data_IF_043582842966
#
_entry.id   IF_043582842966
#
_cell.length_a   1.000
_cell.length_b   1.000
_cell.length_c   1.000
_cell.angle_alpha   90.00
_cell.angle_beta   90.00
_cell.angle_gamma   90.00
#
_symmetry.space_group_name_H-M   'P 1'
#
loop_
_entity.id
_entity.type
_entity.pdbx_description
1 polymer ?
#
# COMPACT_ATOMS: atom_id res chain seq x y z
N UNK A 1 1.77 -20.89 18.20
CA UNK A 1 2.55 -20.38 17.14
C UNK A 1 3.73 -19.28 17.57
N UNK A 2 4.90 -19.31 16.90
CA UNK A 2 6.03 -18.76 17.82
C UNK A 2 5.94 -17.75 16.66
N UNK A 3 5.89 -15.93 17.62
CA UNK A 3 6.33 -15.13 16.52
C UNK A 3 7.07 -14.66 15.47
N UNK A 4 8.34 -16.11 15.44
CA UNK A 4 9.35 -15.76 14.49
C UNK A 4 8.67 -16.32 13.13
N UNK A 5 7.39 -16.89 12.76
CA UNK A 5 6.97 -17.04 11.48
C UNK A 5 6.11 -15.29 10.77
N UNK A 6 6.17 -14.40 11.59
CA UNK A 6 5.64 -13.14 10.97
C UNK A 6 6.68 -12.45 10.12
N UNK A 7 7.13 -12.29 9.08
CA UNK A 7 8.17 -12.00 8.12
C UNK A 7 8.02 -10.94 7.64
N UNK A 8 8.34 -9.83 8.25
CA UNK A 8 7.40 -8.72 8.37
C UNK A 8 8.40 -7.89 6.51
N UNK A 9 8.05 -7.03 6.35
CA UNK A 9 7.92 -6.45 4.82
C UNK A 9 7.43 -5.07 4.72
N UNK A 10 8.65 -4.17 4.55
CA UNK A 10 8.61 -2.51 4.32
C UNK A 10 7.78 -3.15 3.04
N UNK A 11 6.12 -2.24 3.08
CA UNK A 11 5.99 -2.10 1.23
C UNK A 11 6.35 -0.17 1.06
N UNK A 12 6.28 0.51 2.28
CA UNK A 12 6.10 1.64 2.08
C UNK A 12 7.35 2.48 1.72
N UNK A 13 8.59 1.89 0.90
CA UNK A 13 9.79 2.58 0.93
C UNK A 13 10.10 3.76 -0.42
N UNK A 14 10.85 5.06 -0.22
CA UNK A 14 10.91 5.82 -1.22
C UNK A 14 12.35 6.48 -1.17
N UNK A 15 13.04 6.11 -2.68
CA UNK A 15 13.63 6.51 -3.22
C UNK A 15 14.55 7.88 -3.39
N UNK A 16 15.76 8.43 -3.79
CA UNK A 16 16.18 9.70 -3.93
C UNK A 16 15.05 10.08 -5.30
N UNK A 17 14.66 8.95 -6.20
CA UNK A 17 13.91 9.12 -7.30
C UNK A 17 12.65 9.84 -7.13
N UNK A 18 11.94 10.14 -6.02
CA UNK A 18 11.51 10.85 -5.90
C UNK A 18 11.54 12.76 -5.10
N UNK A 19 11.23 13.45 -6.02
CA UNK A 19 12.42 14.78 -6.14
C UNK A 19 11.85 15.53 -4.49
N UNK A 20 12.81 15.74 -4.14
CA UNK A 20 12.97 16.42 -2.78
C UNK A 20 11.78 15.70 -1.48
N UNK A 21 11.89 14.04 -1.28
CA UNK A 21 11.16 13.56 -0.69
C UNK A 21 11.89 12.52 0.03
N UNK A 22 12.78 11.56 -1.56
CA UNK A 22 13.70 10.71 -0.82
C UNK A 22 15.13 11.24 -0.70
N UNK A 23 15.81 10.47 0.30
CA UNK A 23 16.90 10.75 0.38
C UNK A 23 18.05 9.82 -0.17
N UNK A 24 17.94 8.71 0.03
CA UNK A 24 18.67 7.30 -0.11
C UNK A 24 18.22 6.82 -1.38
N UNK A 25 19.69 6.69 -2.06
CA UNK A 25 19.55 5.68 -3.54
C UNK A 25 19.16 3.99 -3.03
N UNK A 26 18.12 3.84 -4.28
CA UNK A 26 18.17 2.21 -4.19
C UNK A 26 19.05 1.02 -3.70
N UNK A 27 20.22 1.48 -3.68
CA UNK A 27 21.42 0.86 -3.63
C UNK A 27 21.33 0.67 -1.74
N UNK A 28 21.66 1.61 -1.37
CA UNK A 28 21.50 1.72 0.43
C UNK A 28 20.41 1.18 1.20
N UNK A 29 18.67 1.46 0.32
CA UNK A 29 17.84 1.03 0.47
C UNK A 29 17.76 -0.68 0.66
N UNK A 30 18.42 -1.40 -0.55
CA UNK A 30 18.06 -3.10 -0.32
C UNK A 30 19.55 -3.36 0.31
N UNK A 31 20.63 -2.26 0.76
CA UNK A 31 21.69 -2.81 1.69
C UNK A 31 21.16 -2.78 3.46
N UNK A 32 20.40 -1.92 3.26
CA UNK A 32 20.16 -1.32 4.54
C UNK A 32 19.29 -2.70 5.08
N UNK A 33 17.93 -3.09 3.93
CA UNK A 33 16.77 -4.53 3.96
C UNK A 33 17.77 -5.54 4.19
N UNK A 34 18.98 -5.67 3.35
CA UNK A 34 19.60 -6.82 3.96
C UNK A 34 20.57 -7.22 5.28
N UNK A 35 21.16 -5.98 5.88
CA UNK A 35 21.44 -5.96 7.25
C UNK A 35 20.32 -5.95 8.11
N UNK A 36 18.76 -5.70 7.84
CA UNK A 36 17.66 -6.13 8.65
C UNK A 36 17.35 -7.48 8.82
N UNK A 37 18.13 -8.09 7.85
CA UNK A 37 17.09 -9.80 7.66
C UNK A 37 15.67 -9.46 7.08
N UNK A 38 15.33 -8.50 5.90
CA UNK A 38 14.38 -8.07 5.40
C UNK A 38 14.53 -9.15 4.03
N UNK A 39 12.85 -9.76 4.15
CA UNK A 39 13.35 -11.17 2.51
C UNK A 39 12.88 -10.30 1.36
N UNK A 40 12.16 -8.70 1.56
CA UNK A 40 11.53 -8.27 0.18
C UNK A 40 11.53 -6.71 0.70
N UNK A 41 11.55 -5.52 0.30
CA UNK A 41 11.18 -4.57 0.16
C UNK A 41 10.20 -3.90 -1.21
N UNK A 42 9.31 -2.97 -0.58
CA UNK A 42 8.63 -2.42 -1.79
C UNK A 42 9.14 -1.33 -1.81
N UNK A 43 9.71 -0.77 -3.45
CA UNK A 43 9.90 0.52 -3.64
C UNK A 43 8.66 1.03 -3.83
N UNK A 44 8.21 2.27 -3.75
CA UNK A 44 7.44 3.24 -4.43
C UNK A 44 7.58 4.33 -4.19
N UNK A 45 8.08 4.79 -5.59
CA UNK A 45 8.76 6.65 -5.67
C UNK A 45 6.93 7.23 -5.77
N UNK A 46 7.66 8.46 -5.24
CA UNK A 46 6.38 9.51 -5.69
C UNK A 46 5.79 9.57 -7.06
N UNK A 47 4.58 9.19 -7.79
CA UNK A 47 4.21 9.76 -9.35
C UNK A 47 5.72 9.26 -10.44
N UNK A 48 6.29 8.17 -10.10
CA UNK A 48 7.53 7.88 -10.80
C UNK A 48 7.87 6.48 -10.54
N UNK A 49 8.48 5.72 -11.52
CA UNK A 49 9.04 4.39 -11.24
C UNK A 49 10.60 4.43 -11.78
N UNK A 50 11.07 5.75 -11.80
CA UNK A 50 12.57 5.64 -12.23
C UNK A 50 13.58 5.14 -11.95
N UNK A 51 13.69 5.01 -10.36
CA UNK A 51 14.39 3.97 -9.21
C UNK A 51 14.11 2.29 -9.30
N UNK A 52 13.09 2.53 -9.99
CA UNK A 52 12.99 0.53 -10.05
C UNK A 52 14.09 -0.05 -10.91
N UNK A 53 14.49 0.39 -11.84
CA UNK A 53 15.30 -0.38 -12.56
C UNK A 53 16.55 -0.58 -11.91
N UNK A 54 17.33 0.50 -11.28
CA UNK A 54 18.50 0.62 -10.12
C UNK A 54 18.27 -0.46 -8.75
N UNK A 55 16.91 -0.35 -8.31
CA UNK A 55 16.39 -0.85 -7.60
C UNK A 55 16.14 -2.39 -7.71
N UNK A 56 16.12 -3.07 -8.66
CA UNK A 56 15.93 -4.26 -8.95
C UNK A 56 17.76 -5.21 -8.85
N UNK A 57 18.48 -4.29 -9.56
CA UNK A 57 19.79 -4.51 -9.88
C UNK A 57 20.60 -5.09 -8.41
N UNK A 58 20.38 -3.32 -7.37
CA UNK A 58 20.27 -3.50 -6.19
C UNK A 58 19.83 -5.16 -5.56
N UNK A 59 18.69 -5.30 -5.76
CA UNK A 59 18.19 -6.65 -5.17
C UNK A 59 18.74 -7.69 -5.54
N UNK A 60 19.25 -8.09 -6.83
CA UNK A 60 19.99 -9.01 -6.64
C UNK A 60 21.32 -9.22 -6.15
N UNK A 61 21.80 -8.30 -6.10
CA UNK A 61 23.66 -7.80 -5.52
C UNK A 61 23.38 -8.21 -3.98
N UNK A 62 22.06 -7.87 -3.49
CA UNK A 62 21.55 -8.26 -2.23
C UNK A 62 20.92 -9.34 -1.48
N UNK A 63 20.18 -10.05 -2.49
CA UNK A 63 19.49 -10.87 -1.98
C UNK A 63 17.93 -10.84 -1.84
N UNK A 64 18.11 -9.21 -1.68
CA UNK A 64 16.62 -8.70 -0.89
C UNK A 64 15.62 -8.63 -2.14
N UNK A 65 14.64 -9.40 -1.85
CA UNK A 65 13.55 -9.23 -3.01
C UNK A 65 12.72 -7.69 -3.39
N UNK A 66 12.97 -7.72 -4.09
CA UNK A 66 12.41 -5.78 -4.67
C UNK A 66 11.00 -5.71 -4.96
N UNK A 67 9.91 -5.63 -4.79
CA UNK A 67 8.46 -5.73 -5.00
C UNK A 67 7.84 -4.23 -5.91
N UNK A 68 7.85 -4.16 -7.02
CA UNK A 68 7.74 -2.92 -7.65
C UNK A 68 6.66 -2.32 -7.27
N UNK A 69 6.34 -1.04 -6.84
CA UNK A 69 5.49 -0.41 -6.76
C UNK A 69 5.70 0.94 -7.00
N UNK A 70 4.20 1.71 -6.92
CA UNK A 70 4.21 3.59 -7.23
C UNK A 70 3.55 4.07 -6.27
N UNK A 71 3.99 5.38 -5.49
CA UNK A 71 3.12 6.13 -4.65
C UNK A 71 2.36 7.31 -5.81
N UNK A 72 1.72 6.87 -5.86
CA UNK A 72 0.08 7.74 -6.92
C UNK A 72 -0.66 9.14 -5.46
N UNK A 73 0.67 10.63 -6.00
CA UNK A 73 -0.11 11.31 -5.10
C UNK A 73 -1.31 12.22 -6.12
N UNK A 74 -2.51 11.96 -5.99
CA UNK A 74 -3.83 12.62 -6.24
C UNK A 74 -3.54 13.71 -6.26
N UNK A 75 -4.26 14.73 -7.53
CA UNK A 75 -4.50 16.30 -7.56
C UNK A 75 -5.29 16.09 -6.13
N UNK A 76 -6.51 15.80 -5.53
CA UNK A 76 -7.50 15.64 -4.45
C UNK A 76 -6.24 15.75 -2.95
N UNK A 77 -5.01 15.54 -3.49
CA UNK A 77 -4.00 15.14 -1.78
C UNK A 77 -4.11 13.85 -1.60
N UNK A 78 -4.92 12.82 -2.27
CA UNK A 78 -5.29 11.54 -1.53
C UNK A 78 -3.98 10.48 -1.96
N UNK A 79 -2.89 9.89 -0.93
CA UNK A 79 -2.13 8.54 -1.42
C UNK A 79 -2.52 7.54 -1.78
N UNK A 80 -2.21 7.47 -2.71
CA UNK A 80 -2.06 5.48 -2.95
C UNK A 80 -1.04 4.97 -3.28
N UNK A 81 -0.76 4.15 -2.48
CA UNK A 81 0.41 3.06 -3.03
C UNK A 81 -0.16 1.88 -4.00
N UNK A 82 0.34 1.58 -5.05
CA UNK A 82 -0.23 0.69 -6.40
C UNK A 82 1.00 -0.38 -6.42
N UNK A 83 0.69 -1.31 -6.98
CA UNK A 83 1.50 -2.81 -7.30
C UNK A 83 0.78 -3.46 -8.26
N UNK A 84 1.58 -3.49 -9.64
CA UNK A 84 1.19 -3.98 -10.77
C UNK A 84 1.37 -5.68 -10.05
N UNK A 85 0.10 -6.30 -10.34
CA UNK A 85 0.26 -7.78 -10.44
C UNK A 85 1.27 -8.78 -11.42
N UNK A 86 0.89 -8.17 -12.88
CA UNK A 86 1.56 -8.32 -13.69
C UNK A 86 2.37 -7.48 -15.13
N UNK A 87 2.40 -8.23 -16.22
CA UNK A 87 3.19 -6.91 -17.08
C UNK A 87 2.65 -6.34 -18.01
N UNK A 88 0.92 -6.47 -18.07
CA UNK A 88 0.15 -5.73 -18.60
C UNK A 88 -0.15 -4.27 -17.38
N UNK A 89 -0.60 -4.79 -16.15
CA UNK A 89 -0.79 -4.09 -15.05
C UNK A 89 0.87 -3.17 -14.91
N UNK A 90 1.54 -3.01 -15.19
CA UNK A 90 2.83 -2.74 -15.35
C UNK A 90 3.36 -1.80 -16.09
N UNK A 91 2.19 -1.97 -17.45
CA UNK A 91 2.45 -0.83 -18.43
C UNK A 91 0.75 -0.25 -18.39
N UNK A 92 0.36 -0.63 -17.78
CA UNK A 92 -0.94 0.12 -17.35
C UNK A 92 -0.95 1.44 -16.56
N UNK A 93 0.29 1.37 -15.60
CA UNK A 93 0.82 1.85 -14.67
C UNK A 93 1.18 3.16 -14.88
N UNK A 94 2.47 2.28 -16.13
CA UNK A 94 3.28 3.88 -17.26
C UNK A 94 2.34 4.48 -17.64
N UNK A 95 1.10 4.08 -18.16
CA UNK A 95 0.63 4.77 -19.38
C UNK A 95 -0.10 5.87 -18.22
N UNK A 96 -0.75 5.24 -17.21
CA UNK A 96 -0.99 6.28 -16.38
C UNK A 96 -0.30 7.44 -15.44
N UNK A 97 1.03 6.82 -15.04
CA UNK A 97 1.68 8.31 -14.77
C UNK A 97 2.00 8.88 -16.40
N UNK A 98 2.16 8.66 -16.92
CA UNK A 98 2.36 9.50 -18.73
C UNK A 98 1.41 10.29 -18.84
N UNK A 99 0.07 10.21 -18.67
CA UNK A 99 -0.75 10.52 -18.76
C UNK A 99 -0.94 11.75 -17.22
N UNK A 100 -0.56 11.59 -16.29
CA UNK A 100 -0.83 12.40 -15.21
C UNK A 100 0.20 13.88 -15.52
N UNK A 101 1.57 13.26 -15.94
CA UNK A 101 2.47 13.64 -16.39
C UNK A 101 2.87 14.39 -17.49
N UNK A 102 2.02 14.28 -18.52
CA UNK A 102 1.18 15.31 -19.73
C UNK A 102 0.57 16.55 -19.65
N UNK A 103 -0.22 16.18 -18.09
CA UNK A 103 -1.21 17.15 -17.70
C UNK A 103 -0.63 18.16 -16.53
N UNK A 104 0.36 17.79 -16.11
CA UNK A 104 1.24 18.87 -15.05
C UNK A 104 2.48 19.17 -16.04
N UNK A 105 2.75 20.36 -15.63
CA UNK A 105 4.18 21.13 -16.13
C UNK A 105 4.99 20.49 -16.15
N UNK A 106 6.36 20.56 -15.73
CA UNK A 106 8.07 20.19 -15.88
C UNK A 106 8.09 19.75 -13.87
N UNK A 107 8.44 18.78 -14.27
CA UNK A 107 8.27 17.72 -12.84
C UNK A 107 7.05 17.70 -11.92
N UNK A 108 5.69 18.13 -13.00
CA UNK A 108 4.58 17.70 -11.86
C UNK A 108 3.80 16.07 -12.36
N UNK A 109 2.99 15.41 -12.07
CA UNK A 109 1.89 14.43 -11.83
C UNK A 109 0.71 14.84 -11.46
N UNK A 110 0.09 15.51 -12.53
CA UNK A 110 -1.65 15.19 -12.14
C UNK A 110 -2.45 14.17 -12.47
N UNK A 111 -2.96 13.86 -11.08
CA UNK A 111 -3.60 12.57 -11.61
C UNK A 111 -5.13 12.89 -10.59
N UNK A 112 -6.29 11.79 -11.43
CA UNK A 112 -7.50 12.04 -11.09
C UNK A 112 -8.08 10.77 -10.46
N UNK A 113 -9.63 10.56 -9.74
CA UNK A 113 -9.89 9.32 -9.10
C UNK A 113 -10.28 8.26 -10.87
N UNK A 114 -10.96 9.30 -12.06
CA UNK A 114 -11.38 9.08 -13.29
C UNK A 114 -10.22 8.02 -13.66
N UNK A 115 -9.18 8.67 -13.56
CA UNK A 115 -7.31 8.35 -14.21
C UNK A 115 -7.27 6.23 -13.45
N UNK A 116 -7.35 6.75 -12.32
CA UNK A 116 -7.08 5.27 -11.61
C UNK A 116 -7.95 4.14 -11.72
N UNK A 117 -9.31 4.59 -11.93
CA UNK A 117 -10.33 3.67 -12.12
C UNK A 117 -9.98 3.26 -13.55
N UNK A 118 -10.21 4.29 -14.57
CA UNK A 118 -9.15 3.52 -15.97
C UNK A 118 -8.42 2.41 -15.88
N UNK A 119 -7.90 2.82 -15.22
CA UNK A 119 -6.23 2.03 -15.67
C UNK A 119 -5.75 0.81 -14.30
N UNK A 120 -7.05 1.11 -13.62
CA UNK A 120 -6.83 0.06 -12.50
C UNK A 120 -6.70 -1.64 -12.41
N UNK A 121 -7.36 -2.18 -13.61
CA UNK A 121 -6.83 -3.33 -13.69
C UNK A 121 -5.41 -4.56 -13.48
N UNK A 122 -5.30 -4.85 -12.94
CA UNK A 122 -4.33 -6.21 -12.19
C UNK A 122 -3.30 -4.95 -11.13
N UNK A 123 -4.14 -3.99 -10.60
CA UNK A 123 -3.13 -3.33 -9.69
C UNK A 123 -3.95 -3.56 -8.64
N UNK A 124 -2.41 -3.95 -7.38
CA UNK A 124 -3.18 -3.68 -5.69
C UNK A 124 -3.81 -2.36 -5.89
N UNK A 125 -4.02 -2.05 -4.63
CA UNK A 125 -4.14 0.01 -4.24
C UNK A 125 -3.87 -0.66 -2.77
N UNK A 126 -2.78 0.74 -1.86
CA UNK A 126 -2.88 0.64 -0.51
C UNK A 126 -3.30 2.22 -0.40
N UNK A 127 -4.45 2.49 0.07
CA UNK A 127 -4.89 3.64 0.81
C UNK A 127 -3.79 4.21 1.87
N UNK A 128 -3.68 5.41 1.33
CA UNK A 128 -2.95 6.08 2.62
C UNK A 128 -3.56 7.31 3.47
N UNK A 129 -3.59 7.17 4.53
CA UNK A 129 -5.32 7.82 5.06
C UNK A 129 -3.97 9.37 5.51
N UNK A 130 -4.48 10.77 5.26
CA UNK A 130 -3.73 11.60 6.25
C UNK A 130 -4.34 12.02 7.73
N UNK A 131 -5.64 11.51 8.02
CA UNK A 131 -6.71 11.81 9.14
C UNK A 131 -7.77 11.04 9.02
N UNK A 132 -8.47 10.49 9.98
CA UNK A 132 -9.74 10.02 10.41
C UNK A 132 -10.74 11.23 10.10
N UNK A 133 -11.22 11.39 8.86
CA UNK A 133 -12.01 12.35 8.21
C UNK A 133 -13.22 12.17 7.44
N UNK A 134 -13.88 13.00 6.89
CA UNK A 134 -15.08 12.09 5.88
C UNK A 134 -14.48 12.08 4.36
N UNK A 135 -13.17 12.99 4.54
CA UNK A 135 -12.70 13.31 2.99
C UNK A 135 -11.96 11.68 3.03
N UNK A 136 -11.41 11.03 3.87
CA UNK A 136 -10.72 9.08 4.38
C UNK A 136 -11.73 8.35 3.90
N UNK A 137 -12.88 8.74 4.65
CA UNK A 137 -14.11 7.69 4.51
C UNK A 137 -14.60 7.61 2.79
N UNK A 138 -14.74 9.13 2.17
CA UNK A 138 -14.85 9.11 0.74
C UNK A 138 -13.75 8.29 0.08
N UNK A 139 -12.98 8.31 0.35
CA UNK A 139 -11.45 7.84 -0.46
C UNK A 139 -11.56 6.33 -0.26
N UNK A 140 -11.98 5.66 1.03
CA UNK A 140 -12.15 4.48 1.17
C UNK A 140 -13.48 3.98 0.71
N UNK A 141 -14.42 4.51 0.21
CA UNK A 141 -15.37 4.08 -0.86
C UNK A 141 -15.14 4.39 -2.50
N UNK A 142 -14.21 5.42 -2.68
CA UNK A 142 -13.58 5.07 -4.40
C UNK A 142 -12.02 4.17 -4.52
N UNK A 143 -11.86 3.88 -3.36
CA UNK A 143 -10.24 2.54 -3.82
C UNK A 143 -11.37 1.32 -3.62
N UNK A 144 -12.48 1.14 -2.74
CA UNK A 144 -13.16 0.06 -2.19
C UNK A 144 -13.66 -0.89 -3.68
N UNK A 145 -14.33 0.69 -4.38
CA UNK A 145 -15.45 0.52 -5.95
C UNK A 145 -14.22 0.14 -6.80
N UNK A 146 -13.52 1.02 -7.13
CA UNK A 146 -12.32 0.67 -8.14
C UNK A 146 -11.70 -0.27 -7.83
N UNK A 147 -10.50 -0.81 -7.20
CA UNK A 147 -9.71 -2.16 -6.40
C UNK A 147 -10.78 -2.98 -6.08
N UNK A 148 -11.96 -3.49 -5.42
CA UNK A 148 -12.92 -4.53 -4.98
C UNK A 148 -11.67 -5.12 -4.22
N UNK A 149 -11.41 -6.57 -4.26
CA UNK A 149 -11.02 -7.51 -3.09
C UNK A 149 -9.03 -7.38 -3.14
N UNK A 150 -8.83 -6.28 -4.05
CA UNK A 150 -7.67 -5.83 -4.00
C UNK A 150 -6.97 -4.24 -3.75
N UNK A 151 -8.31 -4.00 -2.46
CA UNK A 151 -8.30 -2.68 -1.92
C UNK A 151 -7.55 -2.88 -0.71
N UNK A 152 -6.29 -1.77 -0.04
CA UNK A 152 -6.06 -2.13 1.59
C UNK A 152 -6.15 -0.90 1.77
N UNK A 153 -6.00 -0.56 3.34
CA UNK A 153 -5.37 0.69 4.14
C UNK A 153 -4.40 0.27 5.17
N UNK A 154 -3.41 1.62 4.51
CA UNK A 154 -2.05 1.29 5.33
C UNK A 154 -2.46 1.44 6.41
N UNK A 155 -1.92 0.85 7.45
CA UNK A 155 -1.84 1.56 9.32
C UNK A 155 -0.65 1.87 9.60
N UNK A 156 -0.57 3.65 9.56
CA UNK A 156 1.21 4.13 10.20
C UNK A 156 0.82 4.39 11.58
N UNK A 157 1.41 4.07 12.38
CA UNK A 157 2.01 4.43 13.76
C UNK A 157 3.28 5.77 13.49
N UNK A 158 2.38 6.90 13.95
CA UNK A 158 3.26 8.21 13.87
C UNK A 158 3.85 8.66 15.03
N UNK A 159 3.98 8.04 16.62
CA UNK A 159 4.23 8.12 17.19
C UNK A 159 4.01 9.42 17.67
N UNK A 160 3.30 10.06 17.39
CA UNK A 160 3.02 11.66 18.11
C UNK A 160 2.47 11.42 19.88
N UNK A 161 2.85 12.45 20.11
CA UNK A 161 2.20 12.58 21.57
C UNK A 161 0.89 12.68 21.52
N UNK A 162 0.23 11.78 21.92
CA UNK A 162 -1.38 10.93 21.75
C UNK A 162 -1.25 10.06 21.10
N UNK A 163 -0.98 9.49 20.37
CA UNK A 163 -0.85 8.26 19.93
C UNK A 163 -1.09 6.68 20.93
N UNK A 164 -0.54 6.99 22.17
CA UNK A 164 -0.85 5.76 23.03
C UNK A 164 -1.98 5.90 23.89
N UNK A 165 -2.22 7.14 23.90
CA UNK A 165 -4.14 7.18 24.75
C UNK A 165 -5.34 6.80 24.20
N UNK A 166 -5.40 6.71 22.65
CA UNK A 166 -5.99 6.40 21.69
C UNK A 166 -6.54 4.62 21.59
N UNK A 167 -5.47 3.96 21.93
CA UNK A 167 -5.16 2.89 22.34
C UNK A 167 -5.88 2.13 23.52
N UNK A 168 -5.89 2.77 24.51
CA UNK A 168 -6.60 2.74 25.93
C UNK A 168 -7.89 3.02 26.15
N UNK A 169 -8.55 3.58 25.24
CA UNK A 169 -9.83 3.67 25.66
C UNK A 169 -10.63 3.10 24.87
N UNK A 170 -10.16 1.96 24.02
CA UNK A 170 -11.10 0.95 22.93
C UNK A 170 -10.66 -0.39 23.72
N UNK A 171 -11.44 -1.34 24.73
CA UNK A 171 -11.48 -2.25 25.07
C UNK A 171 -12.12 -3.14 24.37
N UNK A 172 -12.29 -4.53 24.18
CA UNK A 172 -12.30 -5.51 23.61
C UNK A 172 -14.08 -5.59 23.60
N UNK A 173 -14.49 -5.61 23.17
CA UNK A 173 -16.13 -5.30 22.37
C UNK A 173 -16.70 -6.69 22.33
N UNK A 174 -17.81 -7.21 22.86
CA UNK A 174 -17.99 -8.42 22.96
C UNK A 174 -19.48 -8.66 22.20
N UNK A 175 -19.29 -9.70 21.10
CA UNK A 175 -20.09 -10.01 20.15
C UNK A 175 -21.41 -10.60 20.67
N UNK A 176 -22.76 -9.85 21.43
CA UNK A 176 -24.25 -9.89 21.45
C UNK A 176 -24.43 -8.83 22.09
N UNK A 177 -25.36 -8.06 21.65
CA UNK A 177 -26.66 -7.16 22.21
C UNK A 177 -27.85 -7.09 21.15
N UNK A 178 -29.14 -7.15 20.54
CA UNK A 178 -29.56 -6.92 19.88
C UNK A 178 -30.45 -5.09 20.13
N UNK A 179 -30.00 -4.43 21.15
CA UNK A 179 -30.36 -3.20 21.39
C UNK A 179 -29.32 -2.27 21.96
N UNK A 180 -28.91 -1.55 21.02
CA UNK A 180 -28.09 -0.44 21.98
C UNK A 180 -27.28 0.28 20.95
N UNK A 181 -27.52 1.51 20.33
CA UNK A 181 -26.68 2.36 19.77
C UNK A 181 -26.59 3.85 20.50
N UNK A 182 -25.85 4.26 21.34
CA UNK A 182 -24.98 5.41 21.19
C UNK A 182 -23.24 5.22 21.14
N UNK A 183 -22.67 6.10 21.62
CA UNK A 183 -22.90 7.22 20.51
C UNK A 183 -20.95 6.90 19.41
N UNK A 184 -20.97 7.70 18.85
CA UNK A 184 -19.55 7.24 17.87
C UNK A 184 -18.42 7.26 18.47
N UNK A 185 -18.41 5.84 18.26
CA UNK A 185 -16.55 5.75 18.56
C UNK A 185 -16.19 4.29 17.56
N UNK A 186 -15.02 4.36 16.92
CA UNK A 186 -14.75 3.76 15.79
C UNK A 186 -14.73 2.25 16.13
N UNK A 187 -15.17 1.24 14.84
CA UNK A 187 -14.66 0.09 15.03
C UNK A 187 -13.30 -0.31 14.70
N UNK A 188 -12.91 0.05 15.27
CA UNK A 188 -11.11 -1.36 15.21
C UNK A 188 -11.77 -2.49 15.62
N UNK A 189 -10.98 -3.26 14.27
CA UNK A 189 -11.32 -4.58 13.93
C UNK A 189 -9.31 -5.19 14.49
N UNK A 190 -9.29 -5.77 15.46
CA UNK A 190 -7.94 -6.57 15.58
C UNK A 190 -6.87 -6.52 14.03
N UNK A 191 -5.55 -6.79 14.25
CA UNK A 191 -5.05 -7.21 13.23
C UNK A 191 -4.77 -8.42 12.55
N UNK A 192 -6.06 -8.69 12.09
CA UNK A 192 -6.14 -10.21 11.63
C UNK A 192 -7.00 -9.86 9.93
N UNK A 193 -6.12 -9.52 8.92
CA UNK A 193 -6.57 -10.00 7.95
C UNK A 193 -8.32 -9.81 8.02
N UNK A 194 -8.95 -8.36 7.64
CA UNK A 194 -10.27 -8.53 7.64
C UNK A 194 -10.77 -9.03 6.32
N UNK A 195 -11.68 -10.29 5.90
CA UNK A 195 -11.73 -10.58 4.77
C UNK A 195 -13.52 -10.87 4.51
N UNK A 196 -14.38 -10.02 3.65
CA UNK A 196 -15.91 -10.08 4.03
C UNK A 196 -16.06 -10.96 3.08
N UNK A 197 -16.49 -12.22 3.64
CA UNK A 197 -17.51 -13.36 2.94
C UNK A 197 -18.23 -14.19 3.91
N UNK A 198 -19.49 -13.88 3.40
CA UNK A 198 -20.90 -14.59 4.08
C UNK A 198 -20.48 -15.60 2.81
N UNK A 199 -20.41 -16.93 2.96
CA UNK A 199 -20.36 -17.83 2.32
C UNK A 199 -19.57 -19.07 2.17
N UNK A 200 -19.52 -20.37 3.09
CA UNK A 200 -19.17 -21.92 3.50
C UNK A 200 -17.81 -22.03 1.82
N UNK A 201 -16.75 -22.43 2.27
CA UNK A 201 -15.55 -23.82 2.13
C UNK A 201 -15.80 -24.13 0.93
N UNK A 202 -14.79 -24.32 -0.07
CA UNK A 202 -14.04 -25.59 0.47
C UNK A 202 -12.44 -25.38 0.34
N UNK A 203 -11.48 -25.86 1.19
CA UNK A 203 -10.12 -26.05 1.05
C UNK A 203 -10.17 -26.91 0.16
N UNK A 204 -9.25 -26.48 -0.88
CA UNK A 204 -7.87 -27.45 -2.55
C UNK A 204 -7.38 -25.83 -2.89
N UNK A 205 -6.16 -26.11 -2.76
CA UNK A 205 -4.39 -25.82 -3.62
C UNK A 205 -5.17 -24.72 -4.63
N UNK A 206 -4.73 -24.05 -4.07
CA UNK A 206 -4.02 -22.73 -5.34
C UNK A 206 -2.54 -22.68 -5.70
N UNK A 207 -1.65 -23.51 -5.57
CA UNK A 207 -0.48 -23.07 -5.79
C UNK A 207 -0.34 -23.90 -7.02
N UNK A 208 0.19 -23.39 -8.25
CA UNK A 208 1.69 -23.79 -8.73
C UNK A 208 2.45 -22.65 -9.64
N UNK A 209 3.95 -22.81 -9.30
CA UNK A 209 4.54 -22.66 -10.09
C UNK A 209 4.94 -21.01 -10.52
N UNK A 210 5.40 -20.06 -9.52
CA UNK A 210 6.35 -19.07 -10.06
C UNK A 210 7.25 -18.41 -9.04
N UNK A 211 7.34 -19.66 -7.62
CA UNK A 211 8.61 -19.48 -6.52
C UNK A 211 9.71 -20.05 -6.63
N UNK A 212 10.21 -19.80 -7.97
CA UNK A 212 12.05 -20.67 -8.45
C UNK A 212 11.97 -20.09 -9.40
N UNK A 213 12.58 -18.88 -9.69
CA UNK A 213 14.28 -18.79 -10.45
C UNK A 213 14.21 -17.46 -10.39
#
# INVERSE_FOLDING_TARGET
>A
MSLADQRYVELQVTSHFSFLRGASSPEELLTAAAMLGLPAIGIVDRNSLAGLVRAWDAGRSTGVRVINGCRLDLYCGTGLLVYPTDRAAYGRLCRLLTLGKSRAGKGGCELHWDDVATWSEGLIAILIPDSDDAKTQADLVSVSSIFQERSYLALTLQRQPGDALAWHMTGPARPNSPNSWPPISPPIACPTLWRSTRGSLPTRRLCPKWWSS
#
